data_IF_958603052596
#
_entry.id   IF_958603052596
#
_cell.length_a   1.000
_cell.length_b   1.000
_cell.length_c   1.000
_cell.angle_alpha   90.00
_cell.angle_beta   90.00
_cell.angle_gamma   90.00
#
_symmetry.space_group_name_H-M   'P 1'
#
loop_
_entity.id
_entity.type
_entity.pdbx_description
1 polymer ?
#
# COMPACT_ATOMS: atom_id res chain seq x y z
N UNK A 1 -30.84 0.56 -4.33
CA UNK A 1 -30.37 1.14 -5.57
C UNK A 1 -30.17 2.64 -4.98
N UNK A 2 -29.01 3.23 -5.28
CA UNK A 2 -28.60 4.71 -4.99
C UNK A 2 -27.66 5.21 -3.50
N UNK A 3 -26.78 4.43 -3.77
CA UNK A 3 -25.73 4.85 -2.92
C UNK A 3 -25.55 6.23 -3.54
N UNK A 4 -26.58 7.05 -3.36
CA UNK A 4 -26.31 8.54 -3.98
C UNK A 4 -25.24 9.32 -3.87
N UNK A 5 -24.83 10.68 -4.31
CA UNK A 5 -23.81 11.47 -3.83
C UNK A 5 -23.00 11.27 -3.03
N UNK A 6 -23.55 10.98 -1.73
CA UNK A 6 -22.82 10.58 -0.06
C UNK A 6 -22.23 9.75 -0.18
N UNK A 7 -22.95 8.26 -0.70
CA UNK A 7 -22.00 7.04 -0.67
C UNK A 7 -20.79 7.29 -2.12
N UNK A 8 -21.05 7.89 -3.16
CA UNK A 8 -19.73 8.09 -3.72
C UNK A 8 -18.52 9.15 -2.66
N UNK A 9 -19.37 10.19 -1.99
CA UNK A 9 -17.92 11.18 -1.26
C UNK A 9 -17.25 9.92 -0.47
N UNK A 10 -18.27 8.81 0.17
CA UNK A 10 -17.84 7.96 1.28
C UNK A 10 -16.86 7.03 0.52
N UNK A 11 -17.14 6.29 -0.30
CA UNK A 11 -16.53 5.53 -1.43
C UNK A 11 -14.87 6.35 -1.47
N UNK A 12 -15.04 7.58 -2.25
CA UNK A 12 -13.71 8.07 -2.73
C UNK A 12 -13.22 8.76 -1.71
N UNK A 13 -13.52 8.88 -0.23
CA UNK A 13 -12.79 9.45 0.72
C UNK A 13 -12.46 8.31 1.87
N UNK A 14 -12.89 7.11 1.82
CA UNK A 14 -12.44 6.25 2.48
C UNK A 14 -11.79 4.90 1.49
N UNK A 15 -12.63 4.56 0.59
CA UNK A 15 -11.69 3.33 -0.26
C UNK A 15 -10.59 3.95 -1.02
N UNK A 16 -10.36 5.45 -1.58
CA UNK A 16 -9.45 5.37 -2.38
C UNK A 16 -8.12 5.99 -1.77
N UNK A 17 -8.08 6.15 -0.36
CA UNK A 17 -6.82 6.43 0.22
C UNK A 17 -5.87 4.77 0.78
N UNK A 18 -7.41 4.00 1.31
CA UNK A 18 -7.28 2.66 1.50
C UNK A 18 -6.44 2.00 0.82
N UNK A 19 -6.65 2.03 -0.45
CA UNK A 19 -6.02 1.36 -1.86
C UNK A 19 -4.62 1.69 -2.03
N UNK A 20 -4.46 3.63 -1.92
CA UNK A 20 -2.99 3.70 -2.22
C UNK A 20 -2.99 3.53 -1.01
N UNK A 21 -2.72 3.22 0.48
CA UNK A 21 -2.04 2.59 1.38
C UNK A 21 -1.67 1.15 1.04
N UNK A 22 -2.39 0.29 0.22
CA UNK A 22 -2.71 -1.16 -0.05
C UNK A 22 -1.18 -1.10 -0.78
N UNK A 23 -1.93 -0.15 -2.26
CA UNK A 23 -0.60 -0.15 -3.32
C UNK A 23 1.16 0.14 -2.73
N UNK A 24 0.64 1.33 -2.39
CA UNK A 24 2.25 0.97 -1.53
C UNK A 24 2.58 0.14 -0.50
N UNK A 25 2.01 0.15 0.03
CA UNK A 25 2.39 -1.55 1.02
C UNK A 25 2.89 -2.73 -0.02
N UNK A 26 1.96 -3.08 -0.81
CA UNK A 26 2.48 -4.30 -2.01
C UNK A 26 3.89 -4.02 -2.55
N UNK A 27 3.59 -2.55 -3.32
CA UNK A 27 4.77 -1.80 -3.84
C UNK A 27 6.36 -1.96 -3.30
N UNK A 28 6.03 -1.63 -1.82
CA UNK A 28 7.31 -1.85 -0.85
C UNK A 28 7.88 -3.28 -0.65
N UNK A 29 6.40 -4.27 -0.51
CA UNK A 29 6.85 -5.83 -0.11
C UNK A 29 7.60 -6.38 -1.53
N UNK A 30 6.98 -5.60 -2.86
CA UNK A 30 7.61 -6.26 -3.55
C UNK A 30 9.68 -5.57 -4.16
N UNK A 31 9.59 -3.70 -3.99
CA UNK A 31 10.90 -3.47 -3.61
C UNK A 31 12.20 -4.33 -3.11
N UNK A 32 11.38 -4.62 -1.59
CA UNK A 32 12.05 -5.34 -0.61
C UNK A 32 12.48 -6.68 -1.23
N UNK A 33 11.66 -7.59 -1.56
CA UNK A 33 11.92 -8.74 -2.36
C UNK A 33 12.76 -8.66 -3.61
N UNK A 34 12.13 -7.77 -4.35
CA UNK A 34 13.49 -7.78 -5.67
C UNK A 34 15.32 -7.30 -5.23
N UNK A 35 15.25 -6.68 -4.01
CA UNK A 35 16.50 -6.02 -3.80
C UNK A 35 17.09 -7.24 -2.68
N UNK A 36 16.36 -7.86 -1.68
CA UNK A 36 16.85 -8.44 -0.80
C UNK A 36 16.86 -10.22 -1.19
N UNK A 37 15.81 -10.57 -1.93
CA UNK A 37 15.39 -11.81 -2.26
C UNK A 37 14.82 -12.37 -1.31
N UNK A 38 14.34 -12.05 -0.13
CA UNK A 38 13.35 -12.32 0.84
C UNK A 38 12.13 -12.54 1.07
N UNK A 39 11.02 -13.01 1.34
CA UNK A 39 10.07 -13.10 0.90
C UNK A 39 9.20 -11.80 2.46
N UNK A 40 8.59 -11.05 2.34
CA UNK A 40 7.78 -10.17 3.06
C UNK A 40 6.79 -11.49 4.01
N UNK A 41 6.96 -11.41 4.68
CA UNK A 41 6.25 -11.95 5.96
C UNK A 41 4.91 -11.35 6.44
N UNK A 42 4.59 -11.72 7.61
CA UNK A 42 3.62 -11.24 8.24
C UNK A 42 3.52 -9.60 8.71
N UNK A 43 4.55 -8.74 8.23
CA UNK A 43 4.54 -7.99 8.85
C UNK A 43 5.53 -6.70 7.15
N UNK A 44 4.78 -5.59 7.18
CA UNK A 44 5.59 -5.08 6.19
C UNK A 44 7.00 -4.33 6.26
N UNK A 45 7.55 -4.23 5.60
CA UNK A 45 9.19 -4.04 5.99
C UNK A 45 9.05 -2.59 5.86
N UNK A 46 9.69 -1.96 7.02
CA UNK A 46 9.96 -0.76 7.47
C UNK A 46 10.30 0.32 6.73
N UNK A 47 10.39 1.46 6.78
CA UNK A 47 11.09 2.92 5.84
C UNK A 47 12.55 2.46 6.24
N UNK A 48 12.82 2.22 7.10
CA UNK A 48 14.28 2.10 7.49
C UNK A 48 15.02 0.69 6.90
N UNK A 49 14.29 -0.34 6.60
CA UNK A 49 14.33 -1.57 5.80
C UNK A 49 14.59 -1.48 4.40
N UNK A 50 13.44 -0.20 3.96
CA UNK A 50 13.77 0.17 2.39
C UNK A 50 14.19 1.03 2.09
N UNK A 51 14.88 2.12 3.27
CA UNK A 51 16.27 2.82 2.47
C UNK A 51 17.50 1.92 1.65
N UNK A 52 18.00 0.87 1.56
CA UNK A 52 18.90 0.46 0.42
C UNK A 52 17.74 0.31 -0.93
N UNK A 53 16.58 -0.11 -0.81
CA UNK A 53 15.98 -0.26 -2.10
C UNK A 53 15.66 1.24 -2.28
N UNK A 54 15.41 2.74 -2.12
CA UNK A 54 15.19 3.75 -2.26
C UNK A 54 16.32 4.80 -2.71
N UNK A 55 17.58 4.54 -2.73
CA UNK A 55 19.00 5.18 -2.92
C UNK A 55 19.62 4.81 -4.28
#
# INVERSE_FOLDING_TARGET
MKFGPLGWLMGNFMMKPMMKRITKDVMKGLAYYVVTGNTVGSKLPSDADLAPALA
#
